data_IF_557369240145
#
_entry.id   IF_557369240145
#
_cell.length_a   1.000
_cell.length_b   1.000
_cell.length_c   1.000
_cell.angle_alpha   90.00
_cell.angle_beta   90.00
_cell.angle_gamma   90.00
#
_symmetry.space_group_name_H-M   'P 1'
#
loop_
_entity.id
_entity.type
_entity.pdbx_description
1 polymer ?
#
# COMPACT_ATOMS: atom_id res chain seq x y z
N UNK A 1 6.82 33.57 -35.32
CA UNK A 1 7.80 33.65 -34.30
C UNK A 1 7.49 33.23 -32.71
N UNK A 2 6.44 34.00 -32.06
CA UNK A 2 6.25 33.43 -30.49
C UNK A 2 5.51 32.05 -30.87
N UNK A 3 4.97 31.66 -31.75
CA UNK A 3 4.28 29.94 -31.82
C UNK A 3 4.83 28.95 -32.02
N UNK A 4 6.33 29.30 -32.58
CA UNK A 4 7.27 28.98 -32.93
C UNK A 4 8.05 28.37 -31.62
N UNK A 5 8.66 29.48 -30.89
CA UNK A 5 9.04 29.49 -29.91
C UNK A 5 8.38 28.02 -28.69
N UNK A 6 6.62 28.47 -28.49
CA UNK A 6 6.30 28.08 -27.64
C UNK A 6 6.54 26.52 -27.93
N UNK A 7 6.48 25.86 -29.22
CA UNK A 7 6.49 24.61 -29.30
C UNK A 7 7.83 24.16 -29.24
N UNK A 8 9.03 24.99 -29.75
CA UNK A 8 10.40 24.11 -29.28
C UNK A 8 10.55 24.27 -27.95
N UNK A 9 9.81 25.01 -26.80
CA UNK A 9 10.04 25.31 -25.20
C UNK A 9 9.07 23.96 -24.58
N UNK A 10 8.13 23.64 -25.09
CA UNK A 10 7.34 22.65 -25.36
C UNK A 10 8.10 20.80 -25.45
N UNK A 11 8.40 21.10 -26.89
CA UNK A 11 9.24 20.41 -27.24
C UNK A 11 10.34 19.74 -26.43
N UNK A 12 11.22 21.00 -25.68
CA UNK A 12 12.31 20.81 -24.96
C UNK A 12 11.64 19.92 -23.71
N UNK A 13 10.55 20.71 -22.67
CA UNK A 13 10.44 20.20 -21.60
C UNK A 13 10.06 18.82 -21.78
N UNK A 14 9.75 18.24 -22.58
CA UNK A 14 9.01 16.76 -22.82
C UNK A 14 9.89 15.74 -23.29
N UNK A 15 11.33 16.64 -23.53
CA UNK A 15 12.70 15.65 -23.79
C UNK A 15 13.34 15.54 -22.64
N UNK A 16 13.17 16.75 -21.97
CA UNK A 16 13.51 16.69 -20.38
C UNK A 16 13.06 15.68 -19.05
N UNK A 17 12.12 15.01 -20.23
CA UNK A 17 10.48 14.08 -19.04
C UNK A 17 11.17 12.61 -19.16
N UNK A 18 12.14 12.70 -20.33
CA UNK A 18 12.70 10.87 -20.49
C UNK A 18 14.03 10.85 -19.63
N UNK A 19 14.13 11.67 -18.80
CA UNK A 19 14.93 11.49 -17.33
C UNK A 19 14.73 10.05 -17.02
N UNK A 20 15.70 9.31 -17.52
CA UNK A 20 15.83 7.38 -16.95
C UNK A 20 15.80 7.38 -15.65
N UNK A 21 15.24 6.96 -15.02
CA UNK A 21 15.56 5.74 -14.31
C UNK A 21 16.15 5.07 -14.36
N UNK A 22 17.34 5.34 -13.82
CA UNK A 22 18.62 4.78 -13.94
C UNK A 22 18.43 3.78 -12.94
N UNK A 23 18.21 2.34 -13.44
CA UNK A 23 18.27 1.07 -12.47
C UNK A 23 19.67 0.86 -12.57
N UNK A 24 20.46 0.66 -11.33
CA UNK A 24 21.84 0.24 -11.46
C UNK A 24 21.59 -0.52 -12.56
N UNK A 25 22.98 -0.95 -13.56
CA UNK A 25 23.01 -1.65 -14.89
C UNK A 25 23.70 -3.17 -14.19
N UNK A 26 22.34 -4.01 -13.71
CA UNK A 26 22.49 -5.61 -13.50
C UNK A 26 22.32 -6.19 -14.52
N UNK A 27 23.56 -7.27 -14.76
CA UNK A 27 23.40 -7.88 -15.78
C UNK A 27 22.36 -8.82 -16.07
N UNK A 28 21.38 -8.89 -15.82
CA UNK A 28 20.57 -9.60 -16.51
C UNK A 28 20.16 -10.81 -17.43
N UNK A 29 19.75 -12.11 -17.74
CA UNK A 29 20.01 -12.62 -18.22
C UNK A 29 19.04 -12.87 -19.45
N UNK A 30 17.88 -12.32 -18.98
CA UNK A 30 17.04 -11.84 -19.59
C UNK A 30 15.67 -10.76 -19.67
N UNK A 31 14.41 -10.43 -20.38
CA UNK A 31 13.97 -9.63 -20.10
C UNK A 31 13.00 -10.31 -18.21
N UNK A 32 12.72 -11.30 -18.51
CA UNK A 32 11.53 -12.15 -17.59
C UNK A 32 12.53 -12.58 -15.90
N UNK A 33 13.81 -12.29 -16.08
CA UNK A 33 14.87 -11.88 -15.25
C UNK A 33 14.46 -10.75 -14.71
N UNK A 34 14.94 -9.72 -15.05
CA UNK A 34 14.51 -8.20 -14.91
C UNK A 34 13.22 -7.68 -14.07
N UNK A 35 12.29 -8.58 -15.34
CA UNK A 35 10.84 -8.16 -14.50
C UNK A 35 10.55 -8.86 -13.03
N UNK A 36 10.95 -9.84 -12.89
CA UNK A 36 10.78 -10.70 -11.85
C UNK A 36 11.99 -9.97 -10.83
N UNK A 37 12.56 -8.96 -10.69
CA UNK A 37 13.68 -8.17 -10.20
C UNK A 37 12.60 -6.94 -9.56
N UNK A 38 12.46 -6.52 -10.62
CA UNK A 38 11.88 -4.96 -10.64
C UNK A 38 10.24 -5.06 -9.66
N UNK A 39 9.59 -6.58 -9.82
CA UNK A 39 8.34 -6.79 -9.04
C UNK A 39 9.18 -6.86 -8.00
N UNK A 40 9.72 -7.80 -7.22
CA UNK A 40 10.07 -8.12 -5.86
C UNK A 40 11.29 -6.93 -4.96
N UNK A 41 11.45 -6.44 -5.87
CA UNK A 41 12.12 -5.25 -5.44
C UNK A 41 11.02 -4.15 -5.13
N UNK A 42 10.03 -3.79 -6.06
CA UNK A 42 9.08 -2.93 -5.45
C UNK A 42 8.01 -2.77 -4.54
N UNK A 43 7.95 -4.14 -3.98
CA UNK A 43 7.49 -4.96 -2.99
C UNK A 43 8.50 -4.57 -1.82
N UNK A 44 9.78 -4.16 -1.68
CA UNK A 44 10.69 -4.16 -0.55
C UNK A 44 10.33 -2.19 -0.48
N UNK A 45 10.77 -1.98 1.12
CA UNK A 45 10.59 -0.71 1.42
C UNK A 45 12.06 -0.41 1.71
N UNK A 46 12.89 0.77 1.19
CA UNK A 46 14.03 1.15 1.76
C UNK A 46 13.73 1.36 3.31
N UNK A 47 14.51 0.98 4.20
CA UNK A 47 14.90 1.48 5.77
C UNK A 47 15.33 2.70 5.92
N UNK A 48 15.95 2.84 4.73
CA UNK A 48 16.89 4.67 5.60
C UNK A 48 15.78 5.25 4.67
N UNK A 49 14.99 5.30 3.87
CA UNK A 49 14.67 6.40 2.58
C UNK A 49 12.68 6.90 3.25
N UNK A 50 12.76 8.12 3.30
CA UNK A 50 11.63 7.94 3.23
C UNK A 50 9.98 7.73 2.60
N UNK A 51 9.90 6.34 2.63
CA UNK A 51 8.85 5.13 2.55
C UNK A 51 8.77 5.27 0.61
N UNK A 52 9.74 5.32 0.55
CA UNK A 52 10.12 5.04 -1.30
C UNK A 52 10.71 3.46 -0.91
N UNK A 53 10.32 2.96 -2.20
CA UNK A 53 10.74 1.14 -2.36
C UNK A 53 11.89 1.17 -3.34
N UNK A 54 12.76 -0.02 -2.09
CA UNK A 54 14.33 -0.50 -2.74
C UNK A 54 14.32 -0.21 -4.31
N UNK A 55 13.48 -0.30 -5.32
CA UNK A 55 13.47 0.00 -7.21
C UNK A 55 13.42 1.64 -7.20
N UNK A 56 12.85 2.59 -6.55
CA UNK A 56 12.94 3.82 -6.91
C UNK A 56 13.04 4.85 -6.27
N UNK A 57 14.22 4.02 -4.81
CA UNK A 57 15.27 4.70 -4.00
C UNK A 57 17.03 4.83 -4.58
N UNK A 58 17.35 6.12 -4.69
CA UNK A 58 18.53 5.88 -4.65
C UNK A 58 19.43 6.15 -4.18
N UNK A 59 19.31 5.95 -2.24
CA UNK A 59 20.25 5.80 -1.45
C UNK A 59 21.06 4.43 -1.59
N UNK A 60 22.62 4.73 -1.40
CA UNK A 60 23.45 3.60 -1.05
C UNK A 60 23.09 2.41 -0.92
N UNK A 61 22.14 2.11 0.36
CA UNK A 61 21.82 1.68 0.84
C UNK A 61 20.87 0.52 -0.02
N UNK A 62 19.92 1.12 -0.92
CA UNK A 62 19.33 0.44 -1.57
C UNK A 62 19.74 0.31 -2.51
N UNK A 63 20.75 0.63 -3.43
CA UNK A 63 21.49 0.19 -4.48
C UNK A 63 22.30 -1.55 -3.60
N UNK A 64 22.92 -1.06 -2.42
CA UNK A 64 23.59 -2.64 -1.82
C UNK A 64 22.73 -3.74 -1.69
N UNK A 65 21.66 -3.12 -1.10
CA UNK A 65 20.61 -4.37 -1.18
C UNK A 65 19.56 -4.67 -2.02
N UNK A 66 19.53 -3.92 -3.11
CA UNK A 66 19.31 -4.56 -4.87
C UNK A 66 20.44 -6.07 -5.09
N UNK A 67 21.22 -5.13 -5.10
CA UNK A 67 23.05 -6.19 -5.77
C UNK A 67 22.52 -7.40 -5.03
N UNK A 68 22.54 -7.01 -3.56
CA UNK A 68 22.02 -7.95 -2.73
C UNK A 68 21.15 -9.29 -3.53
N UNK A 69 20.30 -8.99 -3.51
CA UNK A 69 18.73 -9.70 -4.28
C UNK A 69 19.21 -10.17 -5.29
N UNK A 70 19.92 -9.07 -6.27
CA UNK A 70 20.08 -10.14 -7.16
C UNK A 70 20.91 -11.06 -7.23
N UNK A 71 21.87 -10.78 -6.55
CA UNK A 71 23.31 -12.40 -6.07
C UNK A 71 22.46 -13.34 -5.64
N UNK A 72 21.45 -13.04 -4.87
CA UNK A 72 20.82 -14.33 -4.49
C UNK A 72 19.56 -15.07 -5.92
N UNK A 73 19.01 -13.72 -6.74
CA UNK A 73 18.22 -14.44 -7.58
C UNK A 73 19.02 -15.34 -8.79
N UNK A 74 20.10 -14.92 -8.15
CA UNK A 74 21.15 -15.95 -9.48
C UNK A 74 21.91 -17.35 -9.01
N UNK A 75 21.64 -17.05 -7.60
CA UNK A 75 22.02 -18.19 -6.92
C UNK A 75 20.60 -19.78 -6.84
N UNK A 76 19.61 -18.98 -7.69
CA UNK A 76 18.34 -19.60 -8.03
C UNK A 76 17.09 -19.81 -6.72
N UNK A 77 17.52 -18.85 -5.68
CA UNK A 77 16.43 -18.38 -4.72
C UNK A 77 14.94 -17.79 -5.11
N UNK A 78 13.94 -18.20 -4.34
CA UNK A 78 12.41 -18.33 -4.77
C UNK A 78 12.54 -16.89 -4.00
N UNK A 79 11.28 -16.17 -4.39
CA UNK A 79 10.70 -14.38 -4.21
C UNK A 79 10.67 -14.63 -2.53
N UNK A 80 9.96 -16.02 -2.02
CA UNK A 80 9.42 -16.16 -0.48
C UNK A 80 11.20 -16.77 0.34
N UNK A 81 12.02 -17.17 -0.46
CA UNK A 81 12.90 -17.33 0.56
C UNK A 81 14.35 -16.04 0.29
N UNK A 82 13.79 -15.27 -0.61
CA UNK A 82 14.56 -13.70 -0.63
C UNK A 82 14.11 -12.97 0.57
N UNK A 83 12.50 -12.70 0.56
CA UNK A 83 11.73 -12.29 1.40
C UNK A 83 12.35 -12.60 3.04
N UNK A 84 12.20 -13.86 3.01
CA UNK A 84 12.33 -14.46 4.53
C UNK A 84 13.37 -14.00 4.82
N UNK A 85 14.90 -13.83 4.06
CA UNK A 85 15.97 -13.83 4.16
C UNK A 85 15.78 -12.08 4.49
N UNK A 86 15.19 -11.38 4.02
CA UNK A 86 14.89 -9.75 4.33
C UNK A 86 14.38 -9.56 5.68
N UNK A 87 13.39 -10.34 5.91
CA UNK A 87 12.75 -10.11 6.86
C UNK A 87 13.10 -10.39 8.43
N UNK A 88 14.42 -11.88 8.15
CA UNK A 88 15.27 -12.23 9.50
C UNK A 88 16.15 -10.93 9.39
N UNK A 89 16.54 -10.17 8.81
CA UNK A 89 17.85 -8.93 8.79
C UNK A 89 17.01 -7.94 9.08
N UNK A 90 15.82 -7.66 8.48
CA UNK A 90 14.86 -6.44 8.61
C UNK A 90 14.01 -5.87 9.13
N UNK A 91 13.46 -6.90 9.55
CA UNK A 91 12.13 -7.16 10.13
C UNK A 91 11.20 -7.33 9.24
N UNK A 92 9.86 -7.54 9.58
CA UNK A 92 8.69 -7.68 8.55
C UNK A 92 8.21 -5.97 7.99
N UNK A 93 8.77 -5.38 8.59
CA UNK A 93 8.88 -3.73 8.19
C UNK A 93 9.34 -3.39 6.72
N UNK A 94 10.27 -4.46 6.68
CA UNK A 94 10.76 -4.17 4.75
C UNK A 94 9.57 -4.65 3.90
N UNK A 95 8.45 -5.45 4.25
CA UNK A 95 7.33 -5.48 3.37
C UNK A 95 6.43 -4.53 3.39
N UNK A 96 6.33 -4.06 2.15
CA UNK A 96 5.09 -2.96 1.88
C UNK A 96 3.74 -3.71 2.40
N UNK A 97 3.63 -5.25 1.92
CA UNK A 97 2.30 -6.38 1.99
C UNK A 97 3.39 -7.16 3.43
N UNK A 98 2.77 -6.85 4.47
CA UNK A 98 2.92 -7.87 5.65
C UNK A 98 2.24 -9.01 5.52
N UNK A 99 2.28 -10.06 5.64
CA UNK A 99 1.63 -11.30 5.88
C UNK A 99 0.33 -11.18 7.31
N UNK A 100 -0.46 -11.97 6.74
CA UNK A 100 -1.25 -11.76 8.02
C UNK A 100 -0.69 -12.97 9.01
N UNK A 101 -0.11 -11.79 10.47
CA UNK A 101 0.38 -12.22 11.34
C UNK A 101 -0.80 -12.35 12.78
N UNK A 102 -0.22 -12.79 13.75
CA UNK A 102 -1.14 -12.90 14.82
C UNK A 102 -1.57 -11.34 15.18
N UNK A 103 -0.49 -10.94 14.83
CA UNK A 103 -0.41 -9.25 15.57
C UNK A 103 -1.20 -8.31 14.76
N UNK A 104 -1.27 -8.80 13.42
CA UNK A 104 -1.84 -7.65 12.33
C UNK A 104 -3.17 -8.42 12.27
N UNK A 105 -3.76 -9.93 12.81
CA UNK A 105 -5.18 -10.12 12.85
C UNK A 105 -6.11 -9.27 13.26
N UNK A 106 -6.21 -8.71 14.48
CA UNK A 106 -6.50 -7.50 15.33
C UNK A 106 -6.85 -6.48 14.83
N UNK A 107 -6.03 -5.85 13.39
CA UNK A 107 -6.05 -4.54 12.96
C UNK A 107 -7.08 -4.88 11.85
N UNK A 108 -6.66 -5.95 10.71
CA UNK A 108 -7.82 -6.20 9.87
C UNK A 108 -8.88 -6.82 9.95
N UNK A 109 -9.42 -7.64 11.40
CA UNK A 109 -10.67 -7.89 11.83
C UNK A 109 -11.69 -7.04 12.84
N UNK A 110 -10.63 -6.22 13.34
CA UNK A 110 -10.81 -5.49 14.71
C UNK A 110 -11.79 -4.05 13.81
N UNK A 111 -11.71 -3.68 12.71
CA UNK A 111 -11.94 -2.22 12.33
C UNK A 111 -13.11 -2.65 12.02
N UNK A 112 -13.58 -3.68 11.00
CA UNK A 112 -14.80 -4.12 10.04
C UNK A 112 -15.85 -4.80 11.37
N UNK A 113 -14.96 -5.04 12.50
CA UNK A 113 -15.84 -5.58 13.49
C UNK A 113 -16.91 -4.43 14.52
N UNK A 114 -16.16 -3.46 14.57
CA UNK A 114 -16.12 -2.53 15.22
C UNK A 114 -17.05 -1.70 14.54
N UNK A 115 -16.95 -1.22 13.22
CA UNK A 115 -17.68 -0.86 12.15
C UNK A 115 -19.47 -1.81 12.26
N UNK A 116 -19.51 -2.64 12.08
CA UNK A 116 -20.90 -3.49 12.21
C UNK A 116 -21.32 -3.33 13.59
N UNK A 117 -20.34 -3.80 14.58
CA UNK A 117 -21.34 -3.30 15.95
C UNK A 117 -21.71 -1.98 16.45
N UNK A 118 -20.77 -1.03 16.16
CA UNK A 118 -21.42 0.49 15.94
C UNK A 118 -22.59 0.74 15.12
N UNK A 119 -22.74 0.06 13.79
CA UNK A 119 -23.96 0.13 13.10
C UNK A 119 -25.51 -0.60 13.70
N UNK A 120 -25.19 -1.96 14.06
CA UNK A 120 -26.45 -2.31 14.52
C UNK A 120 -26.77 -1.63 15.98
N UNK A 121 -26.13 -0.89 16.75
CA UNK A 121 -26.12 -0.42 17.93
C UNK A 121 -26.81 1.39 17.53
N UNK A 122 -26.56 2.41 16.11
CA UNK A 122 -27.18 3.21 15.58
C UNK A 122 -28.67 2.67 15.12
N UNK A 123 -28.70 1.46 14.97
CA UNK A 123 -29.94 1.09 14.20
C UNK A 123 -31.01 0.30 15.20
N UNK A 124 -30.37 0.36 15.96
CA UNK A 124 -31.46 -0.69 17.24
C UNK A 124 -31.78 1.06 18.01
N UNK A 125 -30.72 2.08 17.98
CA UNK A 125 -31.35 2.95 18.65
C UNK A 125 -32.44 3.89 17.45
N UNK A 126 -32.19 4.01 16.37
CA UNK A 126 -33.30 4.61 15.36
C UNK A 126 -34.26 3.62 15.61
N UNK A 127 -34.40 2.62 15.64
CA UNK A 127 -35.51 1.81 15.43
C UNK A 127 -36.47 2.29 16.98
N UNK A 128 -35.83 1.59 18.02
CA UNK A 128 -36.41 2.47 19.38
C UNK A 128 -37.08 3.71 19.44
N UNK A 129 -36.14 4.91 18.73
CA UNK A 129 -36.86 6.24 18.47
C UNK A 129 -37.82 6.30 17.79
N UNK A 130 -38.42 5.34 16.92
CA UNK A 130 -39.51 5.62 15.98
C UNK A 130 -40.73 4.28 16.45
N UNK A 131 -40.18 3.75 17.40
CA UNK A 131 -41.68 3.71 18.06
C UNK A 131 -42.78 4.72 18.38
N UNK A 132 -44.09 4.80 17.83
CA UNK A 132 -45.04 5.65 18.39
C UNK A 132 -45.25 5.34 19.49
N UNK A 133 -45.43 6.69 20.21
CA UNK A 133 -45.80 6.53 21.95
C UNK A 133 -47.34 6.21 21.82
N UNK A 134 -47.46 5.12 22.44
CA UNK A 134 -49.17 4.18 22.28
C UNK A 134 -50.18 6.18 22.45
N UNK A 135 -50.94 5.13 21.50
CA UNK A 135 -52.16 6.35 22.08
C UNK A 135 -52.88 6.21 23.15
N UNK A 136 -52.38 7.64 23.42
CA UNK A 136 -53.03 8.45 24.62
C UNK A 136 -54.09 7.87 24.47
N UNK A 137 -55.05 7.37 24.84
CA UNK A 137 -56.66 6.67 24.84
C UNK A 137 -57.19 7.97 25.60
N UNK A 138 -57.71 8.46 25.03
CA UNK A 138 -58.44 10.12 25.39
C UNK A 138 -59.51 9.66 26.29
N UNK A 139 -59.95 9.00 27.64
CA UNK A 139 -60.72 8.81 28.12
C UNK A 139 -61.99 9.90 28.16
N UNK A 140 -63.22 9.16 27.44
CA UNK A 140 -64.26 10.53 27.74
C UNK A 140 -64.90 11.17 28.86
N UNK A 141 -64.46 12.31 28.76
CA UNK A 141 -64.79 12.78 30.14
C UNK A 141 -66.63 13.21 30.09
N UNK A 142 -66.97 12.60 31.14
CA UNK A 142 -68.49 12.69 31.61
C UNK A 142 -68.60 13.87 32.00
N UNK A 143 -69.35 14.47 31.73
CA UNK A 143 -70.21 15.77 31.66
C UNK A 143 -71.29 15.84 32.48
N UNK A 144 -71.23 16.83 33.33
CA UNK A 144 -72.31 17.05 34.18
C UNK A 144 -72.57 18.41 34.24
#
# INVERSE_FOLDING_TARGET
MRRLLAVALLAFALALSAAAFAIDPLPFKDTAQRDRFQHLTRELRCMVCQDESLLASNADFAKQLRRQIFDMMQQGKSDSQIKDWLVARYSTFILYDPPLAPATIALWFGTPAILLAGGIVVVVLLRRRTRPAGMITEEPGDDW
#
